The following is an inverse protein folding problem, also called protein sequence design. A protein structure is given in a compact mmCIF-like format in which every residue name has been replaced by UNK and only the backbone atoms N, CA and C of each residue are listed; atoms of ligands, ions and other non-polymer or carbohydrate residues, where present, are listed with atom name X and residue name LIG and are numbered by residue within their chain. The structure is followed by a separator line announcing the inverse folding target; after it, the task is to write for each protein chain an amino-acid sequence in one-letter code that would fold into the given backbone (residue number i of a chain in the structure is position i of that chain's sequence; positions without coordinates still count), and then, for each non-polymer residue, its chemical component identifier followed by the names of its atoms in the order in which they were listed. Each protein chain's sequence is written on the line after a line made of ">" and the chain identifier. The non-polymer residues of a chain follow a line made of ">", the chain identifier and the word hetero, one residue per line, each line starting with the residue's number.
data_IF_734608926347
#
_entry.id   IF_734608926347
#
_cell.length_a   1.000
_cell.length_b   1.000
_cell.length_c   1.000
_cell.angle_alpha   90.00
_cell.angle_beta   90.00
_cell.angle_gamma   90.00
#
_symmetry.space_group_name_H-M   'P 1'
#
loop_
_entity.id
_entity.type
_entity.pdbx_description
1 polymer ?
#
# COMPACT_ATOMS: atom_id res chain seq x y z
N UNK A 1 -0.82 16.89 -18.46
CA UNK A 1 -0.68 18.28 -17.36
C UNK A 1 -0.94 17.36 -16.02
N UNK A 2 -2.00 17.02 -15.85
CA UNK A 2 -2.66 16.47 -14.46
C UNK A 2 -1.99 15.09 -14.01
N UNK A 3 -2.21 14.18 -14.84
CA UNK A 3 -0.92 12.97 -13.92
C UNK A 3 0.66 13.47 -13.02
N UNK A 4 1.04 14.28 -14.27
CA UNK A 4 2.62 14.98 -13.98
C UNK A 4 2.73 15.68 -12.06
N UNK A 5 1.73 16.47 -12.81
CA UNK A 5 1.17 17.50 -11.60
C UNK A 5 0.72 16.41 -10.45
N UNK A 6 0.06 15.33 -9.92
CA UNK A 6 -0.20 14.41 -9.18
C UNK A 6 1.02 13.59 -8.66
N UNK A 7 1.65 13.40 -9.61
CA UNK A 7 2.83 12.21 -9.51
C UNK A 7 3.98 13.20 -8.35
N UNK A 8 4.38 14.90 -8.84
CA UNK A 8 5.25 15.82 -7.94
C UNK A 8 4.67 15.76 -6.97
N UNK A 9 3.15 15.94 -6.65
CA UNK A 9 2.82 15.90 -5.31
C UNK A 9 2.72 14.97 -4.79
N UNK A 10 2.46 13.85 -5.25
CA UNK A 10 3.00 12.38 -4.34
C UNK A 10 4.37 12.63 -3.84
N UNK A 11 5.14 12.85 -4.63
CA UNK A 11 6.53 12.92 -4.48
C UNK A 11 7.01 13.35 -3.39
N UNK A 12 6.20 14.98 -3.20
CA UNK A 12 6.32 15.84 -1.99
C UNK A 12 6.04 15.22 -0.36
N UNK A 13 4.66 14.94 -0.62
CA UNK A 13 4.11 14.46 0.72
C UNK A 13 4.80 13.10 1.03
N UNK A 14 5.52 12.31 0.27
CA UNK A 14 6.37 11.36 1.06
C UNK A 14 7.78 11.54 1.06
N UNK A 15 8.13 12.60 0.38
CA UNK A 15 9.38 13.36 1.26
C UNK A 15 9.11 14.09 2.72
N UNK A 16 7.84 14.46 2.83
CA UNK A 16 7.18 15.80 4.00
C UNK A 16 6.90 14.57 4.89
N UNK A 17 6.59 13.62 4.47
CA UNK A 17 5.64 12.30 5.61
C UNK A 17 6.92 12.09 6.65
N UNK A 18 6.39 11.86 7.80
CA UNK A 18 7.40 11.52 9.11
C UNK A 18 7.15 9.78 9.15
N UNK A 19 6.34 9.71 9.29
CA UNK A 19 5.70 7.77 8.91
C UNK A 19 5.31 7.29 7.61
N UNK A 20 5.74 6.58 6.22
CA UNK A 20 5.09 5.63 5.34
C UNK A 20 4.69 4.89 5.83
N UNK A 21 3.63 4.17 5.28
CA UNK A 21 3.32 2.41 5.19
C UNK A 21 3.06 2.24 3.97
N UNK A 22 3.34 1.26 3.10
CA UNK A 22 3.14 0.50 1.78
C UNK A 22 1.59 -0.61 1.82
N UNK A 23 1.03 -0.63 0.64
CA UNK A 23 0.06 -1.11 0.66
C UNK A 23 0.16 -2.52 -0.34
N UNK A 24 0.48 -3.47 0.75
CA UNK A 24 0.29 -4.90 -0.67
C UNK A 24 -0.90 -5.37 -0.27
N UNK A 25 -1.93 -5.03 -1.82
CA UNK A 25 -2.87 -5.43 -2.25
C UNK A 25 -3.26 -6.58 -3.62
N UNK A 26 -4.24 -7.11 -3.86
CA UNK A 26 -4.37 -7.84 -4.98
C UNK A 26 -4.87 -6.72 -6.07
N UNK A 27 -4.38 -7.02 -7.40
CA UNK A 27 -4.95 -5.84 -8.25
C UNK A 27 -6.54 -5.77 -8.11
N UNK A 28 -6.84 -7.40 -8.49
CA UNK A 28 -8.11 -7.94 -9.24
C UNK A 28 -9.18 -8.69 -8.33
N UNK A 29 -9.92 -8.87 -8.06
CA UNK A 29 -10.81 -9.96 -7.45
C UNK A 29 -10.37 -11.65 -8.74
N UNK A 30 -10.40 -12.10 -7.50
CA UNK A 30 -9.74 -13.70 -8.20
C UNK A 30 -10.61 -14.33 -8.71
N UNK A 31 -10.72 -14.74 -9.80
CA UNK A 31 -11.38 -15.58 -10.81
C UNK A 31 -12.45 -16.26 -10.30
N UNK A 32 -12.45 -17.42 -9.59
CA UNK A 32 -13.44 -17.43 -8.52
C UNK A 32 -14.27 -17.38 -7.46
N UNK A 33 -13.89 -15.64 -7.78
CA UNK A 33 -15.12 -15.00 -7.05
C UNK A 33 -16.06 -14.25 -8.13
N UNK A 34 -15.97 -15.01 -9.34
CA UNK A 34 -16.76 -13.67 -11.06
C UNK A 34 -17.42 -14.84 -11.06
N UNK A 35 -17.00 -16.21 -10.89
CA UNK A 35 -18.27 -17.50 -11.65
C UNK A 35 -19.16 -17.45 -9.72
N UNK A 36 -20.41 -17.42 -10.33
CA UNK A 36 -21.91 -17.73 -9.19
C UNK A 36 -21.87 -18.92 -9.24
N UNK A 37 -20.97 -20.28 -9.31
CA UNK A 37 -21.51 -21.57 -9.30
C UNK A 37 -19.87 -22.05 -8.64
N UNK A 38 -19.02 -20.69 -8.27
CA UNK A 38 -17.98 -21.55 -7.60
C UNK A 38 -17.91 -21.79 -6.02
N UNK A 39 -17.33 -22.57 -5.19
CA UNK A 39 -17.78 -22.73 -4.08
C UNK A 39 -17.48 -21.25 -2.71
N UNK A 40 -16.67 -21.08 -3.92
CA UNK A 40 -15.57 -19.79 -2.92
C UNK A 40 -16.36 -18.30 -3.82
N UNK A 41 -17.38 -18.55 -4.58
CA UNK A 41 -18.05 -16.97 -4.65
C UNK A 41 -19.00 -16.63 -3.95
N UNK A 42 -18.67 -15.38 -3.57
CA UNK A 42 -18.85 -14.17 -2.35
C UNK A 42 -19.78 -13.21 -3.35
N UNK A 43 -21.39 -13.24 -3.13
CA UNK A 43 -22.14 -12.33 -3.43
C UNK A 43 -22.01 -11.25 -3.80
N UNK A 44 -20.99 -10.61 -2.62
CA UNK A 44 -20.56 -9.27 -2.11
C UNK A 44 -18.87 -9.29 -2.40
N UNK A 45 -18.64 -9.23 -3.39
CA UNK A 45 -17.06 -9.30 -3.78
C UNK A 45 -16.57 -8.41 -3.13
N UNK A 46 -16.03 -8.22 -2.09
CA UNK A 46 -14.94 -7.13 -1.67
C UNK A 46 -13.93 -6.64 -3.24
N UNK A 47 -14.03 -5.85 -3.36
CA UNK A 47 -13.35 -5.06 -4.52
C UNK A 47 -11.64 -4.65 -3.49
N UNK A 48 -10.73 -5.54 -4.69
CA UNK A 48 -9.44 -5.50 -3.44
C UNK A 48 -8.83 -3.98 -3.57
N UNK A 49 -8.93 -3.97 -4.88
CA UNK A 49 -8.42 -1.69 -5.68
C UNK A 49 -9.39 -1.10 -4.36
N UNK A 50 -10.78 -1.22 -4.64
CA UNK A 50 -11.19 -0.24 -3.60
C UNK A 50 -11.00 -0.25 -2.02
N UNK A 51 -10.79 -1.35 -1.93
CA UNK A 51 -10.59 -1.69 -0.37
C UNK A 51 -9.67 -1.33 0.18
N UNK A 52 -8.32 -1.34 -0.79
CA UNK A 52 -6.43 -0.66 -0.37
C UNK A 52 -7.10 0.66 -0.37
N UNK A 53 -7.65 1.61 -1.74
CA UNK A 53 -8.44 2.88 -1.59
C UNK A 53 -8.47 2.94 -0.22
N UNK A 54 -9.39 2.82 0.03
CA UNK A 54 -10.47 3.15 1.58
C UNK A 54 -9.68 2.87 2.73
N UNK A 55 -8.79 2.11 2.71
CA UNK A 55 -8.09 2.06 3.60
C UNK A 55 -7.12 3.10 3.51
N UNK A 56 -5.80 3.24 2.35
CA UNK A 56 -5.05 4.42 2.10
C UNK A 56 -6.03 5.54 2.51
N UNK A 57 -7.48 6.58 2.31
CA UNK A 57 -7.99 7.50 2.89
C UNK A 57 -7.88 7.43 4.66
N UNK A 58 -8.72 6.75 4.85
CA UNK A 58 -8.80 6.18 6.21
C UNK A 58 -7.55 6.62 6.95
N UNK A 59 -6.15 5.76 6.51
CA UNK A 59 -5.21 6.05 7.90
C UNK A 59 -4.34 7.67 7.30
N UNK A 60 -4.58 8.10 6.11
CA UNK A 60 -4.39 9.30 6.09
C UNK A 60 -4.92 10.86 6.49
N UNK A 61 -6.36 10.44 6.77
CA UNK A 61 -6.82 11.40 7.29
C UNK A 61 -7.07 10.86 8.66
N UNK A 62 -7.08 10.16 9.12
CA UNK A 62 -7.36 9.69 10.93
C UNK A 62 -6.15 9.59 11.50
N UNK A 63 -4.88 9.65 10.87
CA UNK A 63 -3.94 8.77 11.79
C UNK A 63 -2.54 9.81 11.05
N UNK A 64 -2.93 10.09 10.25
CA UNK A 64 -2.07 11.46 9.37
C UNK A 64 -0.68 10.60 8.92
N UNK A 65 -0.82 9.60 8.44
CA UNK A 65 0.86 8.89 8.23
C UNK A 65 0.39 9.15 6.22
N UNK A 66 1.24 8.70 5.83
CA UNK A 66 1.51 8.36 4.35
C UNK A 66 1.67 7.01 4.45
N UNK A 67 0.43 6.32 2.63
CA UNK A 67 0.44 5.43 2.48
C UNK A 67 0.84 5.56 0.84
N UNK A 68 1.71 4.53 0.80
CA UNK A 68 2.06 3.86 -0.66
C UNK A 68 1.26 3.00 -1.15
N UNK A 69 0.03 3.19 -2.16
CA UNK A 69 -0.92 2.38 -2.50
C UNK A 69 -0.37 2.10 -4.03
N UNK A 70 0.37 1.18 -4.88
CA UNK A 70 1.00 0.82 -6.29
C UNK A 70 -0.20 0.11 -6.81
N UNK A 71 -1.34 0.13 -6.39
CA UNK A 71 -2.32 -0.05 -7.81
C UNK A 71 -2.96 1.72 -8.14
N UNK A 72 -2.69 2.27 -7.13
CA UNK A 72 -3.27 4.23 -7.33
C UNK A 72 -2.23 4.91 -7.87
N UNK A 73 -1.11 4.82 -6.92
CA UNK A 73 0.15 6.53 -6.75
C UNK A 73 0.99 5.89 -8.35
N UNK A 74 1.25 4.28 -8.14
CA UNK A 74 1.30 4.07 -9.86
C UNK A 74 1.20 4.89 -11.08
N UNK A 75 -0.09 5.09 -10.89
CA UNK A 75 -0.78 5.61 -12.43
C UNK A 75 -0.40 7.03 -12.31
N UNK A 76 0.03 7.40 -11.53
CA UNK A 76 0.82 8.81 -11.44
C UNK A 76 2.60 8.99 -11.26
N UNK A 77 2.46 8.58 -10.52
CA UNK A 77 3.96 8.55 -10.90
C UNK A 77 5.16 8.11 -12.33
N UNK A 78 4.37 7.36 -12.87
CA UNK A 78 4.50 6.62 -13.70
C UNK A 78 3.83 7.96 -15.13
N UNK A 79 3.09 8.91 -14.92
CA UNK A 79 3.09 9.59 -16.11
C UNK A 79 2.70 9.74 -17.64
N UNK A 80 2.06 8.09 -17.32
CA UNK A 80 1.36 7.92 -18.42
C UNK A 80 2.38 6.42 -19.56
N UNK A 81 3.01 5.79 -18.66
CA UNK A 81 3.84 4.96 -19.24
C UNK A 81 3.17 4.09 -19.47
N UNK A 82 2.74 3.63 -20.70
CA UNK A 82 1.84 2.57 -21.47
C UNK A 82 2.60 1.00 -22.06
N UNK A 83 3.88 1.07 -22.07
CA UNK A 83 4.35 -0.38 -22.25
C UNK A 83 4.69 -1.13 -21.23
N UNK A 84 3.69 -2.40 -21.29
CA UNK A 84 3.42 -3.07 -20.64
C UNK A 84 4.65 -3.59 -19.45
N UNK A 85 5.80 -4.32 -19.70
CA UNK A 85 6.80 -4.65 -19.54
C UNK A 85 7.52 -3.85 -18.72
N UNK A 86 7.91 -2.49 -19.42
CA UNK A 86 8.44 -1.67 -18.38
C UNK A 86 7.75 -1.10 -17.13
N UNK A 87 6.54 -1.07 -18.14
CA UNK A 87 5.37 -0.61 -16.56
C UNK A 87 5.69 -1.56 -15.55
N UNK A 88 5.13 -2.57 -15.84
CA UNK A 88 5.66 -3.61 -14.71
C UNK A 88 7.10 -3.94 -13.82
N UNK A 89 8.19 -3.61 -14.40
CA UNK A 89 9.44 -3.32 -13.81
C UNK A 89 9.54 -1.89 -13.30
N UNK A 90 9.24 -0.78 -13.83
CA UNK A 90 8.74 0.27 -13.08
C UNK A 90 8.22 0.10 -11.64
N UNK A 91 6.98 -0.69 -11.43
CA UNK A 91 6.29 -0.66 -10.48
C UNK A 91 7.29 -1.89 -9.28
N UNK A 92 7.81 -2.82 -9.62
CA UNK A 92 8.94 -2.91 -9.18
C UNK A 92 9.74 -2.25 -8.30
N UNK A 93 10.37 -1.69 -9.20
CA UNK A 93 11.28 -0.61 -8.56
C UNK A 93 10.95 0.41 -7.47
N UNK A 94 9.58 0.77 -8.34
CA UNK A 94 8.94 1.80 -7.06
C UNK A 94 8.14 1.00 -5.85
N UNK A 95 8.37 -0.11 -5.68
CA UNK A 95 7.83 -1.00 -4.52
C UNK A 95 9.28 -1.19 -3.62
N UNK A 96 9.87 -0.69 -4.20
CA UNK A 96 11.59 -1.16 -3.47
C UNK A 96 12.00 0.26 -3.35
N UNK A 97 11.71 1.24 -3.57
CA UNK A 97 12.02 2.69 -3.63
C UNK A 97 12.04 3.02 -2.49
N UNK A 98 13.68 4.18 -1.84
CA UNK A 98 13.75 4.65 -1.10
C UNK A 98 12.88 5.90 -0.65
N UNK A 99 12.15 6.57 -2.40
CA UNK A 99 11.34 7.44 -2.10
C UNK A 99 10.06 7.11 -1.65
N UNK A 100 9.23 5.93 -1.74
CA UNK A 100 7.78 6.07 -1.29
C UNK A 100 7.66 4.46 -1.15
N UNK A 101 8.41 3.39 -1.65
CA UNK A 101 8.45 1.77 -1.33
C UNK A 101 9.22 1.47 -0.19
N UNK A 102 9.91 0.00 0.17
CA UNK A 102 10.12 -0.44 1.24
C UNK A 102 11.54 -0.02 1.64
N UNK A 103 12.48 1.17 1.15
CA UNK A 103 13.08 1.49 1.54
C UNK A 103 12.50 3.28 2.07
N UNK A 104 11.76 3.71 1.90
CA UNK A 104 10.91 4.39 2.81
C UNK A 104 10.24 3.96 3.80
N UNK A 105 9.54 3.35 3.42
CA UNK A 105 9.06 2.51 5.09
C UNK A 105 9.92 2.09 6.16
N UNK A 106 11.11 1.56 5.94
CA UNK A 106 11.48 0.86 6.88
C UNK A 106 12.64 2.48 7.17
N UNK A 107 13.03 3.13 6.87
CA UNK A 107 13.65 4.55 7.28
C UNK A 107 12.68 5.34 8.21
N UNK A 108 11.42 5.17 7.84
CA UNK A 108 10.06 6.12 8.71
C UNK A 108 9.46 5.54 9.99
N UNK A 109 10.51 3.74 10.06
CA UNK A 109 9.49 2.99 10.93
C UNK A 109 8.03 2.81 10.28
N UNK A 110 7.64 2.51 9.63
CA UNK A 110 6.52 2.10 8.99
C UNK A 110 6.50 0.49 8.93
N UNK A 111 5.54 0.45 8.51
CA UNK A 111 5.03 -0.96 8.45
C UNK A 111 4.20 -1.66 6.78
N UNK A 112 4.34 -2.36 6.22
CA UNK A 112 4.09 -2.94 4.99
C UNK A 112 2.27 -3.55 5.17
N UNK A 113 1.38 -2.85 4.84
CA UNK A 113 -0.33 -3.13 5.11
C UNK A 113 -0.41 -4.39 4.03
N UNK A 114 -0.37 -5.39 4.32
CA UNK A 114 -1.33 -6.72 3.87
C UNK A 114 -2.80 -6.79 3.60
N UNK A 115 -3.40 -6.33 2.86
CA UNK A 115 -4.81 -6.18 2.46
C UNK A 115 -5.21 -7.43 2.27
N UNK A 116 -5.83 -8.61 3.05
CA UNK A 116 -6.23 -10.06 2.79
C UNK A 116 -7.68 -9.74 2.39
N UNK A 117 -7.86 -10.35 1.22
CA UNK A 117 -9.65 -10.65 0.84
C UNK A 117 -10.05 -11.90 0.36
N UNK A 118 -10.96 -12.41 0.42
CA UNK A 118 -11.40 -13.27 -0.35
C UNK A 118 -10.95 -13.68 -1.65
N UNK A 119 -10.42 -14.69 -1.65
CA UNK A 119 -10.48 -16.40 -0.82
C UNK A 119 -8.87 -16.39 -0.14
N UNK A 120 -8.47 -15.36 -0.18
CA UNK A 120 -6.95 -15.22 0.76
C UNK A 120 -5.83 -13.81 0.31
N UNK A 121 -4.76 -14.37 0.13
CA UNK A 121 -3.37 -13.55 -0.59
C UNK A 121 -3.37 -14.27 -1.58
N UNK A 122 -2.14 -13.57 -2.26
CA UNK A 122 -2.72 -13.93 -3.94
C UNK A 122 -1.03 -14.04 -3.91
N UNK A 123 -0.26 -14.60 -4.58
CA UNK A 123 0.88 -15.20 -4.94
C UNK A 123 2.14 -13.76 -4.78
N UNK A 124 1.48 -13.13 -5.54
CA UNK A 124 2.63 -11.62 -5.21
C UNK A 124 2.25 -11.20 -3.95
N UNK A 125 1.37 -10.91 -3.21
CA UNK A 125 1.24 -10.34 -2.01
C UNK A 125 2.44 -11.37 -0.87
N UNK A 126 2.33 -12.62 -1.10
CA UNK A 126 3.15 -13.54 -0.56
C UNK A 126 4.87 -13.27 -0.82
N UNK A 127 4.82 -13.18 -2.19
CA UNK A 127 6.21 -12.58 -2.32
C UNK A 127 6.88 -11.23 -1.84
N UNK A 128 5.56 -9.78 -1.73
CA UNK A 128 5.99 -8.99 -1.49
C UNK A 128 6.21 -9.23 0.44
N UNK A 129 5.63 -9.95 0.79
CA UNK A 129 5.59 -9.63 2.70
C UNK A 129 7.38 -11.13 2.35
N UNK A 130 7.70 -11.72 1.54
CA UNK A 130 9.15 -12.34 1.96
C UNK A 130 10.29 -10.99 1.38
N UNK A 131 10.17 -10.11 0.63
CA UNK A 131 10.56 -8.89 0.61
C UNK A 131 10.55 -7.90 1.52
N UNK A 132 9.43 -8.07 2.26
CA UNK A 132 9.50 -6.86 3.58
C UNK A 132 10.08 -7.50 4.86
N UNK A 133 10.07 -8.91 4.84
CA UNK A 133 10.65 -9.71 6.16
C UNK A 133 12.27 -9.64 5.41
N UNK A 134 12.77 -9.90 4.33
CA UNK A 134 14.34 -9.51 4.04
C UNK A 134 14.70 -7.93 4.24
N UNK A 135 13.86 -7.34 4.89
CA UNK A 135 14.75 -5.70 4.71
C UNK A 135 14.24 -5.79 6.22
N UNK A 136 13.78 -6.30 7.19
CA UNK A 136 13.28 -6.30 8.37
C UNK A 136 11.94 -5.56 9.12
N UNK A 137 11.42 -5.74 7.99
CA UNK A 137 10.08 -4.35 7.63
C UNK A 137 8.94 -5.35 8.61
N UNK A 138 8.11 -4.64 8.86
CA UNK A 138 6.93 -5.64 9.62
C UNK A 138 5.72 -5.41 8.70
N UNK A 139 5.02 -7.03 8.41
CA UNK A 139 4.24 -7.09 7.53
C UNK A 139 3.00 -7.20 8.50
N UNK A 140 1.77 -6.05 8.53
CA UNK A 140 0.57 -6.23 9.48
C UNK A 140 -0.50 -6.61 8.48
N UNK A 141 -1.48 -7.44 8.82
CA UNK A 141 -2.29 -8.37 8.27
C UNK A 141 -3.32 -7.50 8.37
N UNK A 142 -3.92 -6.69 7.21
CA UNK A 142 -5.30 -6.26 7.19
C UNK A 142 -6.15 -7.46 6.96
N UNK A 143 -7.20 -8.29 7.67
CA UNK A 143 -7.83 -9.15 7.22
C UNK A 143 -9.63 -8.79 7.17
N UNK A 144 -9.49 -8.66 6.14
CA UNK A 144 -11.32 -8.45 5.46
C UNK A 144 -11.77 -9.39 4.95
N UNK A 145 -11.01 -10.80 5.27
CA UNK A 145 -11.88 -12.21 4.67
C UNK A 145 -13.43 -12.11 5.25
N UNK A 146 -13.77 -11.78 6.72
CA UNK A 146 -15.05 -11.73 7.18
C UNK A 146 -16.29 -10.74 7.26
N UNK A 147 -15.61 -9.54 6.53
CA UNK A 147 -16.20 -8.50 6.28
C UNK A 147 -17.06 -8.73 4.82
N UNK A 148 -18.80 -9.53 4.90
CA UNK A 148 -19.65 -9.01 4.21
C UNK A 148 -19.84 -7.86 3.65
N UNK A 149 -19.40 -7.08 3.41
CA UNK A 149 -19.62 -5.04 3.02
C UNK A 149 -20.78 -5.45 1.94
N UNK A 150 -21.67 -5.25 1.79
CA UNK A 150 -22.97 -4.30 0.50
C UNK A 150 -22.13 -3.26 0.41
N UNK A 151 -21.55 -1.90 1.09
CA UNK A 151 -21.47 -1.00 0.94
C UNK A 151 -20.32 -0.68 0.80
N UNK A 152 -18.76 -0.75 1.03
CA UNK A 152 -17.62 -0.98 1.08
C UNK A 152 -16.92 -0.05 2.07
N UNK A 153 -18.20 0.03 3.25
CA UNK A 153 -18.01 0.77 4.67
C UNK A 153 -16.91 -0.14 5.63
N UNK A 154 -15.80 -0.44 5.64
CA UNK A 154 -14.92 -1.22 6.26
C UNK A 154 -14.87 -0.31 7.38
N UNK A 155 -15.29 -0.67 8.88
CA UNK A 155 -15.15 -0.51 9.51
C UNK A 155 -13.58 -0.19 10.22
N UNK A 156 -12.81 0.03 9.72
CA UNK A 156 -11.12 0.12 9.79
C UNK A 156 -10.87 0.31 10.93
N UNK A 157 -11.92 1.32 11.70
CA UNK A 157 -11.49 2.00 13.61
C UNK A 157 -11.42 0.73 14.75
N UNK A 158 -12.77 -0.29 13.85
CA UNK A 158 -13.20 -1.31 14.59
C UNK A 158 -12.08 -2.64 14.48
N UNK A 159 -10.73 -2.74 13.47
CA UNK A 159 -9.91 -3.78 13.28
C UNK A 159 -9.13 -3.40 14.40
N UNK A 160 -8.00 -4.39 15.20
CA UNK A 160 -7.55 -4.65 15.72
C UNK A 160 -5.82 -4.11 15.56
N UNK A 161 -5.66 -4.51 13.83
CA UNK A 161 -4.78 -4.54 13.31
C UNK A 161 -4.65 -2.80 12.87
N UNK A 162 -6.01 -2.76 12.68
CA UNK A 162 -5.63 -1.19 12.18
C UNK A 162 -5.66 -0.17 13.41
N UNK A 163 -5.77 -0.43 14.61
CA UNK A 163 -5.94 0.32 16.05
C UNK A 163 -4.93 0.42 16.29
N UNK A 164 -3.85 -0.99 16.07
CA UNK A 164 -1.94 -0.64 16.36
C UNK A 164 -1.38 -0.12 15.54
N UNK A 165 -2.00 0.55 14.06
CA UNK A 165 -1.00 1.02 13.19
C UNK A 165 -1.07 2.59 13.92
N UNK A 166 -2.06 3.18 14.81
CA UNK A 166 -2.10 4.93 15.24
C UNK A 166 -0.96 4.66 16.34
N UNK A 167 -0.83 3.49 17.04
CA UNK A 167 0.25 3.45 18.06
C UNK A 167 1.58 3.80 17.56
N UNK A 168 2.12 3.11 15.96
CA UNK A 168 3.03 3.11 15.52
C UNK A 168 3.39 5.04 14.82
N UNK A 169 1.92 5.12 14.07
CA UNK A 169 1.77 6.54 14.23
C UNK A 169 2.29 7.86 15.12
N UNK A 170 2.26 7.24 16.30
CA UNK A 170 1.83 8.20 17.58
C UNK A 170 3.54 7.91 18.25
N UNK A 171 4.15 7.11 17.81
CA UNK A 171 5.28 6.71 18.29
C UNK A 171 6.32 7.66 17.55
N UNK A 172 6.42 7.10 15.84
CA UNK A 172 7.07 7.78 14.90
C UNK A 172 6.72 9.72 15.08
N UNK A 173 5.79 9.97 15.85
CA UNK A 173 5.09 11.45 15.97
C UNK A 173 6.43 11.82 17.29
N UNK A 174 7.07 11.56 18.26
CA UNK A 174 8.26 11.83 19.03
C UNK A 174 9.63 11.05 18.45
N UNK A 175 10.11 10.53 17.90
CA UNK A 175 11.44 10.25 16.84
C UNK A 175 11.29 11.59 15.93
N UNK A 176 12.46 11.84 15.92
CA UNK A 176 12.77 13.35 15.20
C UNK A 176 13.28 12.86 13.38
N UNK A 177 13.03 13.14 13.00
CA UNK A 177 13.16 13.19 11.25
C UNK A 177 14.60 12.93 10.88
N UNK A 178 14.38 11.83 10.39
CA UNK A 178 16.19 11.53 10.12
C UNK A 178 16.64 12.25 8.70
N UNK A 179 17.87 12.94 9.32
CA UNK A 179 18.50 13.72 8.05
C UNK A 179 18.88 12.71 7.26
N UNK A 180 18.09 12.91 5.72
CA UNK A 180 19.16 12.63 4.76
C UNK A 180 19.68 13.24 4.36
N UNK A 181 21.32 12.43 3.88
CA UNK A 181 22.11 12.55 2.70
C UNK A 181 21.92 13.03 1.62
N UNK A 182 22.09 14.00 0.94
CA UNK A 182 21.73 14.25 -0.25
C UNK A 182 22.56 13.37 -1.15
N UNK A 183 21.46 12.83 -1.93
CA UNK A 183 21.82 12.36 -3.20
C UNK A 183 23.49 11.16 -3.65
N UNK A 184 23.35 10.18 -3.61
CA UNK A 184 24.14 9.20 -4.32
C UNK A 184 23.53 9.38 -5.77
N UNK A 185 23.76 10.36 -6.33
CA UNK A 185 23.60 10.32 -7.95
C UNK A 185 24.89 9.81 -8.25
N UNK A 186 24.17 7.63 -8.82
CA UNK A 186 24.46 7.56 -9.38
C UNK A 186 24.47 7.71 -11.04
N UNK A 187 25.85 8.54 -11.57
CA UNK A 187 26.08 8.22 -13.02
C UNK A 187 25.78 7.31 -13.70
N UNK A 188 24.98 6.61 -14.83
CA UNK A 188 24.96 5.76 -15.64
C UNK A 188 25.65 6.61 -16.95
#
# INVERSE_FOLDING_TARGET
>A
EGARMQGDKIRREFAEARVCHLISTRFQKDPSQLDRHHPNHVKLSCDPFRTAENLQRYLQEEDGVRCFNPNIDNAFILEGHTDVEGTRGMMLINWRSAEFGLGRVGATGGVVLQVIVPPGPSKMQLAEADMAAEKGIEVVTVDCMAYRSEAFDYHFAQMTNVSRLRQIATAGAEAQPAEYPPDIVQKV
#
